data_IF_650454606866
#
_entry.id   IF_650454606866
#
_cell.length_a   1.000
_cell.length_b   1.000
_cell.length_c   1.000
_cell.angle_alpha   90.00
_cell.angle_beta   90.00
_cell.angle_gamma   90.00
#
_symmetry.space_group_name_H-M   'P 1'
#
loop_
_entity.id
_entity.type
_entity.pdbx_description
1 polymer ?
#
# COMPACT_ATOMS: atom_id res chain seq x y z
N UNK A 1 5.25 -4.89 -24.87
CA UNK A 1 4.21 -5.53 -24.65
C UNK A 1 3.60 -4.07 -23.72
N UNK A 2 2.58 -3.36 -24.54
CA UNK A 2 1.72 -2.53 -23.51
C UNK A 2 0.94 -3.06 -22.81
N UNK A 3 0.63 -2.64 -21.50
CA UNK A 3 -0.04 -2.24 -20.00
C UNK A 3 -1.49 -1.73 -21.12
N UNK A 4 -2.32 -2.68 -21.22
CA UNK A 4 -4.01 -2.07 -21.11
C UNK A 4 -4.31 -1.83 -19.89
N UNK A 5 -4.20 -0.14 -19.87
CA UNK A 5 -4.81 -0.11 -18.61
C UNK A 5 -6.25 0.33 -18.91
N UNK A 6 -6.58 -0.76 -18.07
CA UNK A 6 -8.63 -0.89 -18.21
C UNK A 6 -9.02 0.04 -17.10
N UNK A 7 -9.64 0.96 -17.56
CA UNK A 7 -10.90 1.66 -16.55
C UNK A 7 -11.57 0.63 -15.86
N UNK A 8 -11.48 0.57 -14.87
CA UNK A 8 -12.41 0.45 -13.71
C UNK A 8 -13.60 1.47 -13.53
N UNK A 9 -14.27 1.09 -14.69
CA UNK A 9 -15.66 1.92 -14.48
C UNK A 9 -16.81 0.95 -14.04
N UNK A 10 -17.03 1.55 -12.49
CA UNK A 10 -18.50 1.01 -11.81
C UNK A 10 -19.42 2.22 -12.66
N UNK A 11 -19.80 1.97 -13.45
CA UNK A 11 -21.37 2.12 -13.92
C UNK A 11 -22.39 2.24 -12.58
N UNK A 12 -23.06 3.00 -11.80
CA UNK A 12 -23.73 3.01 -10.91
C UNK A 12 -25.14 4.23 -11.72
N UNK A 13 -25.93 4.37 -12.12
CA UNK A 13 -27.22 4.90 -12.45
C UNK A 13 -27.44 5.99 -11.58
N UNK A 14 -27.34 7.74 -11.89
CA UNK A 14 -27.60 8.76 -11.39
C UNK A 14 -27.03 8.90 -10.16
N UNK A 15 -26.34 10.55 -10.38
CA UNK A 15 -25.55 11.18 -9.21
C UNK A 15 -25.33 11.01 -8.43
N UNK A 16 -24.55 9.69 -8.50
CA UNK A 16 -23.59 9.42 -8.10
C UNK A 16 -21.72 9.70 -8.20
N UNK A 17 -20.93 10.24 -7.80
CA UNK A 17 -19.40 10.39 -7.74
C UNK A 17 -18.80 9.09 -8.61
N UNK A 18 -18.28 8.82 -9.24
CA UNK A 18 -17.33 7.81 -9.11
C UNK A 18 -16.08 8.00 -8.83
N UNK A 19 -15.52 6.90 -8.40
CA UNK A 19 -14.36 6.75 -7.30
C UNK A 19 -13.78 6.39 -8.70
N UNK A 20 -12.57 6.91 -9.39
CA UNK A 20 -11.23 7.39 -10.32
C UNK A 20 -10.04 6.51 -9.66
N UNK A 21 -9.04 6.30 -10.51
CA UNK A 21 -7.66 6.36 -9.65
C UNK A 21 -7.21 7.27 -10.77
N UNK A 22 -6.65 8.50 -10.15
CA UNK A 22 -6.09 9.80 -10.31
C UNK A 22 -4.45 9.95 -11.32
N UNK A 23 -3.90 10.60 -10.61
CA UNK A 23 -2.42 10.83 -11.15
C UNK A 23 -1.64 9.73 -10.50
N UNK A 24 -0.48 9.34 -10.86
CA UNK A 24 0.63 8.86 -10.10
C UNK A 24 1.57 9.46 -9.32
N UNK A 25 1.57 8.77 -7.95
CA UNK A 25 2.12 9.91 -7.13
C UNK A 25 3.54 9.51 -6.42
N UNK A 26 3.67 8.30 -6.63
CA UNK A 26 5.22 7.70 -6.35
C UNK A 26 5.50 5.94 -6.99
N UNK A 27 6.90 5.76 -7.33
CA UNK A 27 7.03 4.48 -6.46
C UNK A 27 7.92 4.32 -5.49
N UNK A 28 7.63 2.79 -5.23
CA UNK A 28 8.08 2.47 -3.53
C UNK A 28 8.68 0.89 -4.16
N UNK A 29 9.35 0.55 -3.04
CA UNK A 29 10.04 -0.56 -3.08
C UNK A 29 10.70 -1.00 -1.71
N UNK A 30 9.62 -2.07 -0.99
CA UNK A 30 9.53 -2.17 -0.11
C UNK A 30 10.53 -3.64 0.36
N UNK A 31 11.05 -3.28 1.44
CA UNK A 31 11.64 -4.85 1.54
C UNK A 31 11.32 -5.47 3.00
N UNK A 32 10.85 -6.48 3.01
CA UNK A 32 10.51 -7.34 4.54
C UNK A 32 11.56 -7.33 5.41
N UNK A 33 11.31 -6.86 6.55
CA UNK A 33 12.56 -7.22 7.80
C UNK A 33 12.34 -7.93 8.45
N UNK A 34 11.22 -8.31 9.13
CA UNK A 34 10.59 -9.26 9.90
C UNK A 34 9.69 -9.76 9.84
N UNK A 35 9.00 -11.22 10.02
CA UNK A 35 8.03 -12.04 9.87
C UNK A 35 7.69 -13.07 11.31
N UNK A 36 7.21 -13.18 11.89
CA UNK A 36 5.89 -14.18 12.90
C UNK A 36 4.80 -14.46 12.38
N UNK A 37 4.67 -15.91 12.47
CA UNK A 37 3.35 -16.48 12.52
C UNK A 37 2.78 -16.32 14.06
N UNK A 38 1.91 -15.84 14.40
CA UNK A 38 1.28 -15.57 15.38
C UNK A 38 0.05 -16.57 16.04
N UNK A 39 -0.68 -17.44 15.52
CA UNK A 39 -1.45 -18.33 15.39
C UNK A 39 -1.96 -18.88 14.15
N UNK A 40 -2.67 -20.12 14.58
CA UNK A 40 -3.21 -20.83 13.57
C UNK A 40 -4.59 -21.33 13.69
N UNK A 41 -5.67 -21.31 12.70
CA UNK A 41 -6.58 -22.02 13.10
C UNK A 41 -6.57 -23.08 12.32
N UNK A 42 -6.98 -24.24 13.20
CA UNK A 42 -6.68 -25.92 12.97
C UNK A 42 -7.57 -26.27 12.19
N UNK A 43 -8.94 -25.54 11.83
CA UNK A 43 -9.90 -26.22 11.47
C UNK A 43 -9.87 -25.39 9.59
N UNK A 44 -9.82 -24.23 9.76
CA UNK A 44 -9.78 -23.32 8.41
C UNK A 44 -8.06 -23.44 7.95
N UNK A 45 -7.44 -23.83 8.45
CA UNK A 45 -5.67 -23.41 8.40
C UNK A 45 -5.76 -22.14 7.91
N UNK A 46 -6.87 -20.91 8.32
CA UNK A 46 -5.74 -19.32 7.98
C UNK A 46 -4.73 -19.61 9.16
N UNK A 47 -3.58 -18.42 8.93
CA UNK A 47 -2.41 -18.26 9.47
C UNK A 47 -2.70 -16.95 9.88
N UNK A 48 -2.40 -16.50 10.95
CA UNK A 48 -2.18 -15.10 11.68
C UNK A 48 -0.49 -15.02 11.62
N UNK A 49 -0.21 -13.46 10.37
CA UNK A 49 1.23 -12.92 11.02
C UNK A 49 1.49 -11.65 11.37
N UNK A 50 2.35 -11.90 11.87
CA UNK A 50 2.78 -10.20 11.85
C UNK A 50 4.16 -9.65 11.26
N UNK A 51 4.27 -8.56 10.76
CA UNK A 51 5.38 -8.37 9.68
C UNK A 51 5.85 -6.88 9.42
N UNK A 52 6.81 -6.61 9.71
CA UNK A 52 7.71 -5.41 9.20
C UNK A 52 8.26 -5.02 8.05
N UNK A 53 8.50 -4.11 7.84
CA UNK A 53 8.98 -3.65 6.47
C UNK A 53 10.11 -2.54 6.12
N UNK A 54 10.83 -2.49 5.31
CA UNK A 54 11.36 -0.57 5.18
C UNK A 54 10.54 -0.81 3.80
N UNK A 55 10.47 1.09 3.11
CA UNK A 55 10.60 1.37 1.65
C UNK A 55 11.25 2.52 1.36
N UNK A 56 11.76 2.33 0.14
CA UNK A 56 12.62 3.31 -0.59
C UNK A 56 11.33 3.72 -1.34
N UNK A 57 10.84 5.31 -1.42
CA UNK A 57 9.82 6.28 -2.20
C UNK A 57 10.31 6.85 -2.58
N UNK A 58 9.99 7.09 -4.11
CA UNK A 58 10.31 7.62 -5.00
C UNK A 58 9.37 8.91 -5.55
N UNK A 59 9.00 10.11 -5.20
CA UNK A 59 7.92 10.30 -5.53
C UNK A 59 7.56 11.21 -6.56
N UNK A 60 6.87 11.52 -7.28
CA UNK A 60 6.15 12.36 -8.53
C UNK A 60 5.61 13.74 -7.61
N UNK A 61 6.50 14.64 -7.62
CA UNK A 61 6.13 16.08 -7.80
C UNK A 61 4.98 16.54 -7.33
N UNK A 62 3.65 17.23 -6.35
CA UNK A 62 4.58 17.46 -5.29
C UNK A 62 4.79 16.17 -4.59
N UNK A 63 5.04 14.75 -4.76
CA UNK A 63 4.79 13.89 -3.95
C UNK A 63 6.03 13.58 -3.16
N UNK A 64 6.58 13.77 -2.18
CA UNK A 64 8.10 13.61 -1.72
C UNK A 64 8.55 12.48 -1.64
N UNK A 65 10.08 12.47 -2.10
CA UNK A 65 10.90 11.39 -1.91
C UNK A 65 11.02 10.98 -0.54
N UNK A 66 11.39 9.83 -0.08
CA UNK A 66 11.83 10.19 1.36
C UNK A 66 11.85 8.15 1.23
N UNK A 67 11.76 7.96 3.06
CA UNK A 67 11.61 6.46 3.49
C UNK A 67 10.80 6.10 4.02
N UNK A 68 10.03 4.80 4.04
CA UNK A 68 9.33 4.45 5.11
C UNK A 68 9.09 3.31 5.75
N UNK A 69 8.80 3.02 7.01
CA UNK A 69 8.69 1.47 7.67
C UNK A 69 7.32 1.68 8.02
N UNK A 70 7.18 0.00 8.39
CA UNK A 70 6.00 -0.09 8.42
C UNK A 70 5.90 -1.80 9.08
N UNK A 71 4.59 -1.62 9.72
CA UNK A 71 4.22 -2.80 10.46
C UNK A 71 3.08 -3.55 9.97
N UNK A 72 2.57 -4.72 10.11
CA UNK A 72 0.89 -5.23 10.19
C UNK A 72 0.77 -6.57 10.81
N UNK A 73 -0.18 -6.87 10.40
CA UNK A 73 -0.68 -7.99 10.85
C UNK A 73 -1.74 -8.36 9.61
N UNK A 74 -1.57 -9.59 8.78
CA UNK A 74 -1.97 -10.66 7.69
C UNK A 74 -2.90 -11.85 8.02
N UNK A 75 -3.54 -11.55 7.46
CA UNK A 75 -4.66 -13.21 7.59
C UNK A 75 -4.45 -13.74 6.21
N UNK A 76 -3.67 -15.20 6.44
CA UNK A 76 -3.33 -16.22 5.32
C UNK A 76 -4.27 -17.29 5.10
N UNK A 77 -4.96 -16.99 4.02
CA UNK A 77 -6.64 -18.00 3.86
C UNK A 77 -5.31 -18.85 2.95
N UNK A 78 -5.65 -20.37 3.28
CA UNK A 78 -5.39 -21.35 2.27
C UNK A 78 -5.65 -21.72 0.75
N UNK A 79 -6.57 -20.75 0.55
CA UNK A 79 -6.87 -20.49 -1.28
C UNK A 79 -5.69 -19.66 -1.74
N UNK A 80 -4.85 -19.40 -1.06
CA UNK A 80 -3.44 -18.47 -1.33
C UNK A 80 -3.76 -16.79 -1.32
N UNK A 81 -4.74 -16.43 -0.80
CA UNK A 81 -5.55 -14.87 -0.34
C UNK A 81 -4.87 -15.28 0.92
N UNK A 82 -3.99 -13.28 1.38
CA UNK A 82 -4.14 -12.45 2.14
C UNK A 82 -4.41 -11.40 2.76
N UNK A 83 -4.82 -11.18 3.36
CA UNK A 83 -5.61 -9.14 3.94
C UNK A 83 -5.07 -8.88 5.24
N UNK A 84 -4.56 -8.28 4.76
CA UNK A 84 -3.44 -7.31 5.70
C UNK A 84 -4.33 -5.37 6.37
N UNK A 85 -3.50 -5.70 7.53
CA UNK A 85 -3.68 -4.24 7.83
C UNK A 85 -2.03 -3.73 7.82
N UNK A 86 -1.98 -2.28 7.58
CA UNK A 86 -0.47 -1.61 7.42
C UNK A 86 -0.64 -0.22 8.38
N UNK A 87 0.54 0.09 9.13
CA UNK A 87 0.77 1.16 9.92
C UNK A 87 1.91 1.88 9.25
N UNK A 88 2.41 3.07 10.17
CA UNK A 88 3.77 3.14 9.54
C UNK A 88 4.15 4.51 9.32
N UNK A 89 5.43 5.11 9.15
CA UNK A 89 5.65 5.94 9.59
C UNK A 89 6.24 6.18 8.05
N UNK A 90 6.55 7.53 7.11
CA UNK A 90 6.47 8.14 6.19
C UNK A 90 7.59 8.95 6.55
N UNK A 91 9.11 9.37 6.39
CA UNK A 91 9.99 10.53 6.28
C UNK A 91 10.55 11.08 4.95
N UNK A 92 9.97 11.91 4.60
CA UNK A 92 9.85 12.65 3.58
C UNK A 92 11.80 13.34 3.83
N UNK A 93 12.04 13.24 2.92
CA UNK A 93 13.64 13.75 2.59
C UNK A 93 14.54 15.06 3.09
N UNK A 94 13.12 15.77 3.51
CA UNK A 94 12.91 17.22 4.05
C UNK A 94 12.85 17.33 5.68
N UNK A 95 12.67 15.55 6.25
CA UNK A 95 12.48 15.45 7.47
C UNK A 95 11.46 15.48 8.43
N UNK A 96 10.11 15.83 7.50
CA UNK A 96 8.68 15.71 7.79
C UNK A 96 9.06 14.44 7.87
N UNK A 97 7.94 13.99 8.91
CA UNK A 97 7.03 12.52 9.41
C UNK A 97 5.76 12.55 9.18
N UNK A 98 5.11 11.78 8.33
CA UNK A 98 4.09 11.71 7.88
C UNK A 98 3.46 10.20 8.53
N UNK A 99 2.43 9.91 8.97
CA UNK A 99 1.96 8.26 9.58
C UNK A 99 1.05 8.03 8.20
N UNK A 100 1.19 6.75 8.20
CA UNK A 100 -0.09 6.28 7.08
C UNK A 100 -0.61 5.07 7.82
N UNK A 101 -1.58 4.32 7.07
CA UNK A 101 -2.24 3.47 7.40
C UNK A 101 -3.06 2.72 6.03
N UNK A 102 -3.06 1.49 5.65
CA UNK A 102 -3.52 0.79 4.32
C UNK A 102 -4.10 -0.55 5.06
N UNK A 103 -4.51 -0.85 3.75
CA UNK A 103 -5.00 -2.10 4.17
C UNK A 103 -5.32 -3.21 2.63
N UNK A 104 -4.57 -3.99 2.40
CA UNK A 104 -4.51 -4.83 1.01
C UNK A 104 -5.35 -6.16 1.31
N UNK A 105 -4.77 -6.38 -0.02
CA UNK A 105 -5.32 -7.75 -0.33
C UNK A 105 -4.45 -8.28 -1.12
N UNK A 106 -3.64 -9.52 -1.27
CA UNK A 106 -2.75 -9.84 -2.09
C UNK A 106 -3.19 -11.56 -2.06
N UNK A 107 -3.05 -11.60 -3.53
CA UNK A 107 -3.05 -12.91 -4.08
C UNK A 107 -1.68 -13.11 -4.89
N UNK A 108 -0.89 -14.73 -4.82
CA UNK A 108 0.10 -15.15 -5.32
C UNK A 108 1.00 -13.98 -5.68
N UNK A 109 1.20 -13.07 -4.54
CA UNK A 109 2.25 -11.81 -4.92
C UNK A 109 2.38 -10.94 -5.52
N UNK A 110 0.92 -10.70 -5.65
CA UNK A 110 -0.06 -9.42 -6.56
C UNK A 110 -1.14 -8.37 -5.53
N UNK A 111 -0.81 -7.57 -5.18
CA UNK A 111 -1.48 -6.89 -3.93
C UNK A 111 -1.45 -5.43 -4.30
N UNK A 112 -3.00 -5.20 -3.87
CA UNK A 112 -3.32 -3.65 -4.06
C UNK A 112 -4.10 -3.20 -1.96
N UNK A 113 -3.20 -1.88 -2.23
CA UNK A 113 -3.11 -1.02 -0.72
C UNK A 113 -4.34 0.06 -1.15
N UNK A 114 -5.19 -0.41 -0.58
CA UNK A 114 -5.41 1.47 0.12
C UNK A 114 -4.80 1.52 1.38
N UNK A 115 -3.79 3.37 0.87
CA UNK A 115 -2.73 3.99 1.80
C UNK A 115 -3.97 4.97 2.04
N UNK A 116 -4.05 5.69 3.36
CA UNK A 116 -4.17 7.45 3.56
C UNK A 116 -2.86 7.68 5.01
N UNK A 117 -2.74 9.07 4.76
CA UNK A 117 -1.84 9.73 5.26
C UNK A 117 -2.58 10.69 6.15
N UNK A 118 -1.82 10.91 7.62
CA UNK A 118 -1.82 11.36 8.11
C UNK A 118 -0.75 12.18 8.38
N UNK A 119 -0.43 14.10 8.09
CA UNK A 119 0.34 14.82 8.96
C UNK A 119 0.31 15.96 9.60
N UNK A 120 0.68 16.57 10.51
CA UNK A 120 0.89 17.90 11.15
C UNK A 120 1.67 18.68 10.54
N UNK A 121 2.62 18.47 9.07
CA UNK A 121 3.34 19.42 9.00
C UNK A 121 2.53 20.68 8.09
N UNK A 122 3.11 21.88 8.21
CA UNK A 122 2.03 22.48 7.57
C UNK A 122 2.56 22.34 6.01
N UNK A 123 3.73 22.45 5.36
CA UNK A 123 4.33 22.19 4.23
C UNK A 123 3.57 21.07 3.34
N UNK A 124 3.17 20.04 3.92
CA UNK A 124 2.84 18.48 3.83
C UNK A 124 1.66 18.54 3.64
N UNK A 125 0.74 19.47 4.38
CA UNK A 125 -0.73 19.76 4.97
C UNK A 125 -1.86 19.43 3.69
N UNK A 126 -1.48 19.16 2.66
CA UNK A 126 -2.39 18.62 1.23
C UNK A 126 -2.16 17.22 1.51
N UNK A 127 -1.51 16.19 2.13
CA UNK A 127 -1.28 14.83 2.43
C UNK A 127 -2.03 14.40 3.59
N UNK A 128 -2.47 15.77 4.06
CA UNK A 128 -3.31 15.08 5.03
C UNK A 128 -4.65 14.65 4.75
N UNK A 129 -5.15 13.18 5.07
CA UNK A 129 -6.54 13.08 4.23
C UNK A 129 -6.42 12.46 2.64
N UNK A 130 -5.16 12.19 2.45
CA UNK A 130 -5.06 11.55 1.31
C UNK A 130 -5.41 10.11 0.99
N UNK A 131 -5.96 9.76 0.45
CA UNK A 131 -5.93 8.48 -0.42
C UNK A 131 -5.52 7.77 -1.55
N UNK A 132 -4.42 7.24 -1.42
CA UNK A 132 -3.69 6.48 -2.78
C UNK A 132 -4.16 4.75 -2.50
N UNK A 133 -4.34 4.30 -4.11
CA UNK A 133 -4.34 3.18 -4.45
C UNK A 133 -2.78 2.76 -5.37
N UNK A 134 -2.10 1.93 -3.82
CA UNK A 134 -1.08 1.38 -4.64
C UNK A 134 -1.04 -0.55 -4.84
N UNK A 135 -0.63 -0.20 -6.12
CA UNK A 135 -0.21 -1.55 -6.94
C UNK A 135 1.00 -2.50 -6.68
N UNK A 136 0.74 -3.44 -6.29
CA UNK A 136 2.20 -4.12 -6.35
C UNK A 136 2.65 -5.35 -6.31
N UNK A 137 3.30 -5.78 -6.71
CA UNK A 137 3.99 -7.32 -7.03
C UNK A 137 5.48 -7.55 -6.04
N UNK A 138 5.63 -8.78 -5.79
CA UNK A 138 6.88 -9.21 -5.25
C UNK A 138 7.69 -10.07 -6.28
N UNK A 139 8.76 -9.56 -6.35
CA UNK A 139 9.82 -9.52 -7.22
C UNK A 139 10.71 -10.60 -6.23
N UNK A 140 10.95 -12.25 -6.89
CA UNK A 140 11.73 -12.81 -6.59
C UNK A 140 13.06 -12.64 -6.81
N UNK A 141 13.57 -12.02 -7.55
CA UNK A 141 14.78 -12.08 -7.75
C UNK A 141 15.36 -11.11 -6.55
N UNK A 142 14.72 -9.58 -6.15
CA UNK A 142 15.61 -8.66 -5.27
C UNK A 142 15.02 -9.00 -4.15
N UNK A 143 13.59 -10.10 -3.46
CA UNK A 143 13.42 -11.37 -2.49
C UNK A 143 12.39 -9.04 -2.06
N UNK A 144 11.73 -8.27 -2.80
CA UNK A 144 11.39 -7.09 -2.76
C UNK A 144 9.85 -6.52 -3.17
N UNK A 145 8.80 -6.28 -2.89
CA UNK A 145 7.96 -5.36 -3.49
C UNK A 145 8.01 -4.24 -4.35
N UNK A 146 7.74 -3.96 -5.43
CA UNK A 146 7.81 -3.55 -6.19
C UNK A 146 6.08 -2.68 -6.39
N UNK A 147 5.82 -1.34 -6.32
CA UNK A 147 4.63 -1.12 -5.96
C UNK A 147 4.92 0.31 -6.64
N UNK A 148 3.49 0.30 -7.06
CA UNK A 148 3.07 2.18 -8.14
C UNK A 148 1.66 2.74 -6.40
N UNK A 149 2.05 4.10 -6.47
CA UNK A 149 1.33 4.45 -5.83
C UNK A 149 -0.05 5.56 -6.47
N UNK A 150 -1.03 5.51 -6.40
CA UNK A 150 -1.69 6.76 -7.57
C UNK A 150 -3.01 7.30 -6.28
N UNK A 151 -3.25 8.66 -7.02
CA UNK A 151 -4.21 9.37 -6.48
C UNK A 151 -5.59 8.69 -6.31
N UNK A 152 -6.25 8.29 -5.52
CA UNK A 152 -8.04 8.19 -5.01
C UNK A 152 -8.75 9.27 -5.44
N UNK A 153 -9.88 9.26 -6.17
CA UNK A 153 -10.44 10.55 -6.53
C UNK A 153 -12.02 10.09 -6.62
#
# INVERSE_FOLDING_TARGET
MSCIELPIIIKHNSNHTMISIGRKLFDEVDIPTESKIISEDAITKTLQRESSWTAEINGINPFPNGIASGSGTSLIHSNGISISNWQGIFTASTGEQIRFKGRDMNKNGKFVVLRTYFTDSVELSWMNGLVCLVDGHFDSQDKSFKCEGYELM
#
